data_IF_345004720108
#
_entry.id   IF_345004720108
#
_cell.length_a   1.000
_cell.length_b   1.000
_cell.length_c   1.000
_cell.angle_alpha   90.00
_cell.angle_beta   90.00
_cell.angle_gamma   90.00
#
_symmetry.space_group_name_H-M   'P 1'
#
loop_
_entity.id
_entity.type
_entity.pdbx_description
1 polymer ?
#
# COMPACT_ATOMS: atom_id res chain seq x y z
N UNK A 1 20.38 -20.68 -4.35
CA UNK A 1 20.19 -19.39 -5.82
C UNK A 1 20.69 -18.54 -5.57
N UNK A 2 20.99 -18.06 -7.22
CA UNK A 2 21.82 -16.52 -7.16
C UNK A 2 20.33 -15.22 -7.48
N UNK A 3 21.05 -14.23 -6.87
CA UNK A 3 20.85 -13.28 -6.58
C UNK A 3 19.75 -13.01 -7.75
N UNK A 4 20.19 -13.00 -9.27
CA UNK A 4 19.55 -12.64 -10.35
C UNK A 4 18.45 -13.44 -10.46
N UNK A 5 18.06 -14.88 -9.96
CA UNK A 5 17.11 -15.41 -10.24
C UNK A 5 16.19 -15.50 -9.40
N UNK A 6 16.72 -15.32 -7.95
CA UNK A 6 16.00 -14.73 -6.74
C UNK A 6 14.76 -13.63 -7.12
N UNK A 7 16.02 -12.48 -7.75
CA UNK A 7 15.01 -11.34 -8.23
C UNK A 7 13.89 -11.96 -8.68
N UNK A 8 14.30 -12.44 -10.15
CA UNK A 8 13.34 -12.67 -10.74
C UNK A 8 12.23 -13.69 -9.99
N UNK A 9 11.76 -14.57 -9.29
CA UNK A 9 11.03 -15.07 -8.95
C UNK A 9 10.49 -14.46 -7.96
N UNK A 10 11.35 -13.28 -7.33
CA UNK A 10 10.55 -12.37 -6.80
C UNK A 10 9.06 -11.62 -7.87
N UNK A 11 9.52 -10.89 -8.69
CA UNK A 11 8.99 -10.62 -9.81
C UNK A 11 7.64 -11.71 -10.24
N UNK A 12 7.80 -12.86 -10.52
CA UNK A 12 6.74 -13.80 -10.96
C UNK A 12 6.14 -14.26 -9.45
N UNK A 13 6.16 -13.87 -8.84
CA UNK A 13 5.47 -14.65 -7.31
C UNK A 13 4.62 -13.09 -7.11
N UNK A 14 5.03 -11.83 -7.62
CA UNK A 14 3.91 -10.86 -7.24
C UNK A 14 3.08 -10.65 -8.51
N UNK A 15 3.21 -11.25 -9.89
CA UNK A 15 2.76 -11.24 -10.98
C UNK A 15 1.52 -12.09 -10.93
N UNK A 16 1.85 -13.12 -10.25
CA UNK A 16 0.70 -13.90 -10.00
C UNK A 16 -0.62 -14.39 -8.48
N UNK A 17 0.60 -12.80 -7.53
CA UNK A 17 -0.60 -13.25 -6.49
C UNK A 17 -1.83 -12.46 -6.85
N UNK A 18 -2.77 -12.59 -5.55
CA UNK A 18 -4.44 -12.40 -6.00
C UNK A 18 -3.99 -10.87 -4.35
N UNK A 19 -2.76 -10.79 -3.96
CA UNK A 19 -2.84 -10.00 -2.36
C UNK A 19 -1.69 -9.83 -2.68
N UNK A 20 -1.24 -8.36 -1.49
CA UNK A 20 0.01 -8.04 -1.37
C UNK A 20 0.81 -9.31 -0.64
N UNK A 21 2.34 -9.37 -1.11
CA UNK A 21 2.83 -10.55 -0.55
C UNK A 21 3.92 -9.34 0.32
N UNK A 22 4.05 -10.22 1.48
CA UNK A 22 4.83 -9.32 2.48
C UNK A 22 6.14 -10.38 2.30
N UNK A 23 7.45 -9.31 2.79
CA UNK A 23 8.60 -9.44 2.85
C UNK A 23 9.34 -10.97 3.27
N UNK A 24 8.50 -10.64 4.80
CA UNK A 24 8.76 -11.92 5.16
C UNK A 24 7.84 -13.14 4.71
N UNK A 25 6.67 -13.44 3.70
CA UNK A 25 6.35 -14.68 3.37
C UNK A 25 7.43 -14.48 2.07
N UNK A 26 7.67 -13.43 1.43
CA UNK A 26 8.91 -14.14 0.20
C UNK A 26 9.93 -14.27 0.77
N UNK A 27 10.48 -14.25 1.91
CA UNK A 27 11.80 -14.31 2.68
C UNK A 27 11.80 -15.80 2.93
N UNK A 28 10.86 -16.44 3.40
CA UNK A 28 10.49 -18.00 3.54
C UNK A 28 10.14 -18.63 2.72
N UNK A 29 9.83 -18.10 1.57
CA UNK A 29 9.36 -19.02 0.33
C UNK A 29 10.73 -19.25 -0.31
N UNK A 30 11.19 -18.38 -0.27
CA UNK A 30 12.79 -17.92 -1.12
C UNK A 30 13.89 -18.74 -0.22
N UNK A 31 13.35 -18.88 1.22
CA UNK A 31 15.02 -19.19 1.89
C UNK A 31 15.69 -18.43 2.38
N UNK A 32 15.55 -17.41 2.44
CA UNK A 32 16.64 -15.87 2.32
C UNK A 32 16.28 -15.29 4.07
N UNK A 33 16.69 -14.45 4.53
CA UNK A 33 16.21 -13.05 5.46
C UNK A 33 15.91 -12.31 4.87
N UNK A 34 14.91 -11.61 5.55
CA UNK A 34 13.57 -10.35 5.26
C UNK A 34 14.51 -9.12 4.60
N UNK A 35 15.59 -8.64 5.02
CA UNK A 35 16.44 -8.02 4.52
C UNK A 35 16.71 -7.99 3.27
N UNK A 36 17.69 -8.98 3.14
CA UNK A 36 17.57 -9.53 1.45
C UNK A 36 16.30 -9.39 0.52
N UNK A 37 15.34 -9.64 1.00
CA UNK A 37 13.68 -9.33 0.65
C UNK A 37 14.02 -7.90 -0.20
N UNK A 38 13.93 -6.81 1.42
CA UNK A 38 13.97 -5.25 0.83
C UNK A 38 15.28 -4.80 -0.20
N UNK A 39 16.48 -6.01 0.19
CA UNK A 39 17.59 -4.82 -0.74
C UNK A 39 17.51 -5.34 -2.05
N UNK A 40 16.96 -6.92 -2.44
CA UNK A 40 16.41 -7.58 -3.76
C UNK A 40 15.07 -6.44 -4.56
N UNK A 41 14.13 -6.00 -3.95
CA UNK A 41 13.29 -4.94 -4.00
C UNK A 41 13.74 -3.71 -4.64
N UNK A 42 14.26 -2.98 -3.91
CA UNK A 42 15.05 -1.99 -4.00
C UNK A 42 15.84 -1.71 -5.31
N UNK A 43 16.95 -3.28 -5.53
CA UNK A 43 17.61 -3.25 -6.58
C UNK A 43 16.23 -2.99 -7.93
N UNK A 44 15.20 -3.97 -7.85
CA UNK A 44 14.22 -4.23 -8.90
C UNK A 44 13.63 -2.43 -9.13
N UNK A 45 13.54 -1.96 -8.46
CA UNK A 45 12.85 -0.66 -8.56
C UNK A 45 13.57 0.29 -9.26
N UNK A 46 14.83 0.19 -8.65
CA UNK A 46 16.16 0.66 -9.77
C UNK A 46 16.19 0.31 -10.66
N UNK A 47 15.85 -0.65 -11.59
CA UNK A 47 15.98 -1.48 -12.69
C UNK A 47 14.77 -1.23 -13.43
N UNK A 48 13.76 -0.24 -12.77
CA UNK A 48 12.47 0.05 -13.69
C UNK A 48 11.03 -0.79 -12.97
N UNK A 49 10.97 -1.71 -12.25
CA UNK A 49 10.29 -2.60 -11.69
C UNK A 49 9.12 -1.84 -10.61
N UNK A 50 7.96 -1.85 -11.00
CA UNK A 50 7.58 -0.69 -10.41
C UNK A 50 6.54 -1.57 -9.20
N UNK A 51 7.51 -2.00 -8.30
CA UNK A 51 6.94 -2.39 -6.90
C UNK A 51 6.06 -1.56 -5.80
N UNK A 52 4.88 -1.27 -5.32
CA UNK A 52 4.23 -1.16 -4.28
C UNK A 52 4.92 -1.51 -3.33
N UNK A 53 4.98 -1.01 -2.46
CA UNK A 53 4.94 -1.84 -0.64
C UNK A 53 3.56 -0.63 -0.28
N UNK A 54 2.77 -1.88 0.27
CA UNK A 54 1.13 -1.40 0.97
C UNK A 54 1.78 -1.69 2.22
N UNK A 55 0.45 -1.53 3.20
CA UNK A 55 0.60 -1.88 4.47
C UNK A 55 0.50 -3.42 4.75
N UNK A 56 0.52 -4.05 3.58
CA UNK A 56 -0.09 -5.46 3.58
C UNK A 56 1.06 -6.04 2.89
N UNK A 57 1.97 -5.15 2.52
CA UNK A 57 3.14 -6.21 1.51
C UNK A 57 3.26 -5.42 0.46
N UNK A 58 4.00 -5.77 -0.80
CA UNK A 58 4.23 -5.46 -2.17
C UNK A 58 3.11 -5.88 -3.29
N UNK A 59 2.98 -5.16 -4.19
CA UNK A 59 2.08 -5.30 -5.49
C UNK A 59 2.92 -4.80 -6.25
N UNK A 60 2.64 -5.65 -7.23
CA UNK A 60 2.55 -4.91 -8.80
C UNK A 60 1.68 -4.41 -8.96
N UNK A 61 1.52 -2.96 -10.33
CA UNK A 61 0.56 -2.85 -10.43
C UNK A 61 -0.50 -3.26 -11.18
N UNK A 62 -1.67 -3.28 -11.22
CA UNK A 62 -2.61 -4.28 -12.19
C UNK A 62 -3.60 -2.79 -12.71
N UNK A 63 -3.58 -3.68 -13.95
CA UNK A 63 -5.30 -2.79 -14.53
C UNK A 63 -6.20 -2.51 -13.75
N UNK A 64 -6.77 -1.50 -13.42
CA UNK A 64 -8.22 -1.78 -12.54
C UNK A 64 -9.29 -1.32 -13.29
N UNK A 65 -10.32 -2.24 -13.64
CA UNK A 65 -11.22 -2.37 -14.33
C UNK A 65 -12.27 -1.44 -13.36
N UNK A 66 -12.26 -0.20 -13.89
CA UNK A 66 -13.54 0.57 -12.53
C UNK A 66 -12.92 2.24 -13.09
N UNK A 67 -13.70 3.10 -12.49
CA UNK A 67 -13.58 4.63 -12.53
C UNK A 67 -12.36 4.89 -11.38
N UNK A 68 -11.45 5.52 -11.68
CA UNK A 68 -10.41 6.57 -11.19
C UNK A 68 -10.71 7.86 -10.63
N UNK A 69 -11.08 7.83 -9.35
CA UNK A 69 -11.17 9.51 -8.96
C UNK A 69 -10.32 9.80 -7.94
N UNK A 70 -9.96 10.64 -7.45
CA UNK A 70 -9.61 11.63 -5.91
C UNK A 70 -10.14 12.41 -5.25
N UNK A 71 -10.72 12.37 -4.14
CA UNK A 71 -11.41 13.18 -3.31
C UNK A 71 -10.51 13.77 -2.15
N UNK A 72 -11.05 14.46 -1.46
CA UNK A 72 -10.12 15.05 -0.68
C UNK A 72 -11.04 15.15 1.03
N UNK A 73 -10.48 14.77 1.73
CA UNK A 73 -10.83 14.61 3.36
C UNK A 73 -10.21 15.44 4.53
N UNK A 74 -11.48 15.94 4.91
CA UNK A 74 -10.34 16.27 6.57
C UNK A 74 -11.45 15.70 7.54
N UNK A 75 -10.78 14.90 8.71
CA UNK A 75 -11.25 14.34 9.65
C UNK A 75 -9.86 14.07 10.81
N UNK A 76 -10.56 14.01 12.07
CA UNK A 76 -10.21 13.40 13.10
C UNK A 76 -9.24 12.36 12.68
N UNK A 77 -8.44 11.68 13.57
CA UNK A 77 -7.40 10.48 13.56
C UNK A 77 -9.06 9.33 13.99
N UNK A 78 -9.72 9.63 14.98
CA UNK A 78 -10.52 8.34 15.45
C UNK A 78 -11.71 8.57 14.24
N UNK A 79 -12.02 9.25 13.25
CA UNK A 79 -12.60 8.96 12.22
C UNK A 79 -12.45 8.21 10.96
N UNK A 80 -11.05 7.67 10.87
CA UNK A 80 -10.38 7.26 10.08
C UNK A 80 -11.12 6.11 9.91
N UNK A 81 -11.08 5.02 10.58
CA UNK A 81 -12.01 4.01 10.06
C UNK A 81 -13.72 4.04 9.50
N UNK A 82 -14.24 4.82 10.17
CA UNK A 82 -15.01 4.97 9.90
C UNK A 82 -15.59 5.94 7.76
N UNK A 83 -14.19 6.79 8.08
CA UNK A 83 -14.25 7.37 6.34
C UNK A 83 -13.98 5.89 5.45
N UNK A 84 -12.98 5.30 5.68
CA UNK A 84 -12.63 3.93 5.09
C UNK A 84 -13.46 2.86 4.86
N UNK A 85 -14.41 2.98 6.05
CA UNK A 85 -15.49 1.84 5.77
C UNK A 85 -16.85 2.29 4.99
N UNK A 86 -16.90 3.54 4.80
CA UNK A 86 -17.59 4.20 4.17
C UNK A 86 -17.23 4.00 2.55
N UNK A 87 -16.38 3.81 2.56
CA UNK A 87 -15.54 3.76 0.82
C UNK A 87 -15.73 2.30 0.47
N UNK A 88 -14.76 1.45 1.40
CA UNK A 88 -15.41 -0.23 0.91
C UNK A 88 -17.10 -0.40 0.51
N UNK A 89 -17.54 0.21 1.52
CA UNK A 89 -18.88 -0.55 1.44
C UNK A 89 -19.86 -0.11 0.43
N UNK A 90 -19.21 0.78 -0.29
CA UNK A 90 -19.72 1.27 -1.33
C UNK A 90 -19.18 0.70 -2.76
N UNK A 91 -18.36 -0.04 -2.43
CA UNK A 91 -17.46 -1.00 -3.48
C UNK A 91 -15.89 -0.38 -3.87
N UNK A 92 -15.35 0.75 -3.43
CA UNK A 92 -14.39 1.07 -3.87
C UNK A 92 -13.42 1.07 -3.15
N UNK A 93 -12.19 1.01 -4.13
CA UNK A 93 -10.77 0.63 -3.45
C UNK A 93 -9.94 1.89 -3.33
N UNK A 94 -9.62 1.85 -1.96
CA UNK A 94 -8.80 3.22 -1.56
C UNK A 94 -7.11 2.76 -1.78
N UNK A 95 -7.04 3.34 -3.19
CA UNK A 95 -5.63 3.31 -3.73
C UNK A 95 -4.35 3.57 -2.43
N UNK A 96 -4.64 4.83 -2.08
CA UNK A 96 -3.29 5.81 -1.66
C UNK A 96 -4.01 6.89 -0.76
N UNK A 97 -3.37 7.23 0.20
CA UNK A 97 -3.65 8.79 0.92
C UNK A 97 -2.56 9.67 0.35
N UNK A 98 -2.61 10.27 0.26
CA UNK A 98 -1.70 11.75 -0.28
C UNK A 98 -1.71 13.42 0.57
N UNK A 99 -0.76 13.08 0.80
CA UNK A 99 -0.87 14.81 1.20
C UNK A 99 0.24 15.68 1.17
N UNK A 100 0.51 17.21 1.20
CA UNK A 100 1.08 17.88 0.87
C UNK A 100 1.91 18.18 2.05
N UNK A 101 3.02 18.62 1.64
CA UNK A 101 4.18 18.46 2.71
C UNK A 101 5.25 20.03 2.40
N UNK A 102 5.46 20.92 3.15
CA UNK A 102 6.14 21.74 2.74
C UNK A 102 7.70 22.04 2.32
N UNK A 103 7.76 20.95 2.81
CA UNK A 103 9.52 20.43 2.36
C UNK A 103 9.09 19.18 0.77
N UNK A 104 8.79 18.58 1.48
CA UNK A 104 9.17 17.26 0.07
C UNK A 104 7.84 17.53 -0.77
N UNK A 105 6.75 18.70 -1.06
CA UNK A 105 6.07 18.51 -1.68
C UNK A 105 4.84 17.22 -1.16
N UNK A 106 4.15 16.71 -2.31
CA UNK A 106 3.11 15.56 -2.20
C UNK A 106 3.88 14.15 -1.42
N UNK A 107 3.22 13.96 -0.71
CA UNK A 107 3.55 12.55 0.01
C UNK A 107 2.82 11.31 0.23
N UNK A 108 2.92 10.15 -0.85
CA UNK A 108 1.51 9.84 -1.20
C UNK A 108 2.22 8.32 -0.34
N UNK A 109 0.92 7.45 0.32
CA UNK A 109 1.48 6.10 0.67
C UNK A 109 0.24 5.20 0.29
N UNK A 110 1.39 4.41 -0.33
CA UNK A 110 -0.45 3.16 -0.73
C UNK A 110 -0.85 2.32 0.19
N UNK A 111 -2.05 2.06 -0.09
CA UNK A 111 -3.41 1.71 0.95
C UNK A 111 -3.71 -0.16 0.28
N UNK A 112 -4.49 0.24 -0.93
CA UNK A 112 -4.71 -1.08 -1.49
C UNK A 112 -5.86 -1.43 -0.79
N UNK A 113 -6.54 -0.69 -0.32
CA UNK A 113 -8.07 -1.02 1.12
C UNK A 113 -9.24 -1.30 -0.18
N UNK A 114 -9.77 -2.40 0.10
CA UNK A 114 -10.94 -2.60 -0.35
C UNK A 114 -11.91 -3.67 0.28
N UNK A 115 -11.85 -4.05 1.34
CA UNK A 115 -12.55 -4.62 2.39
C UNK A 115 -12.84 -3.65 3.76
N UNK A 116 -14.21 -4.59 4.18
CA UNK A 116 -13.46 -3.95 5.96
C UNK A 116 -12.63 -4.91 6.59
N UNK A 117 -12.16 -6.21 6.11
CA UNK A 117 -10.46 -6.16 6.41
C UNK A 117 -9.57 -5.88 6.36
N UNK A 118 -9.47 -5.40 5.44
CA UNK A 118 -8.41 -4.36 5.26
C UNK A 118 -8.23 -3.42 5.98
N UNK A 119 -9.43 -2.70 6.08
CA UNK A 119 -9.37 -1.18 6.88
C UNK A 119 -8.94 -2.16 8.52
N UNK A 120 -9.49 -2.85 9.20
CA UNK A 120 -9.06 -2.88 10.32
C UNK A 120 -7.56 -3.46 10.50
N UNK A 121 -7.20 -4.07 9.35
CA UNK A 121 -5.78 -4.55 9.65
C UNK A 121 -5.07 -2.93 9.49
N UNK A 122 -5.15 -2.24 8.53
CA UNK A 122 -4.99 -1.03 8.64
C UNK A 122 -4.31 -0.33 9.98
N UNK A 123 -5.98 -0.07 10.33
CA UNK A 123 -5.83 0.45 12.03
C UNK A 123 -5.45 -0.12 12.87
N UNK A 124 -5.01 -1.57 12.95
CA UNK A 124 -4.52 -2.08 13.76
C UNK A 124 -2.48 -1.41 13.90
N UNK A 125 -2.79 -1.93 12.68
CA UNK A 125 -1.23 -1.17 12.08
C UNK A 125 -0.82 0.30 12.74
N UNK A 126 -2.19 1.24 12.68
CA UNK A 126 -1.42 2.40 13.24
C UNK A 126 -1.40 2.60 14.66
N UNK A 127 -1.71 1.19 15.66
CA UNK A 127 -2.07 1.52 16.33
C UNK A 127 -1.02 0.78 17.73
N UNK A 128 -0.45 -0.23 16.30
CA UNK A 128 0.81 -1.06 17.39
C UNK A 128 2.39 -0.41 16.81
N UNK A 129 1.69 0.79 15.96
CA UNK A 129 2.69 1.77 15.94
C UNK A 129 3.02 3.02 16.01
N UNK A 130 4.54 3.33 16.08
CA UNK A 130 4.35 4.45 17.06
C UNK A 130 4.86 5.97 15.54
N UNK A 131 5.09 4.83 14.66
CA UNK A 131 4.54 6.31 13.36
C UNK A 131 3.32 6.93 13.35
N UNK A 132 2.84 8.25 13.71
CA UNK A 132 1.93 8.84 12.73
C UNK A 132 1.38 8.43 11.17
N UNK A 133 -0.17 8.54 11.22
CA UNK A 133 -0.74 8.50 10.01
C UNK A 133 -0.02 10.07 9.08
N UNK A 134 0.06 9.73 7.53
CA UNK A 134 -0.10 10.64 6.77
C UNK A 134 -0.58 11.98 7.23
N UNK A 135 -1.95 11.74 7.18
CA UNK A 135 -3.00 13.02 7.26
C UNK A 135 -2.98 13.85 8.43
N UNK A 136 -2.15 12.97 9.31
CA UNK A 136 -1.69 14.13 11.02
C UNK A 136 -0.58 15.15 10.50
N UNK A 137 -0.15 14.71 9.28
CA UNK A 137 0.86 16.00 8.76
C UNK A 137 0.29 17.41 8.62
N UNK A 138 -1.12 17.16 7.98
CA UNK A 138 -1.69 18.21 7.63
C UNK A 138 -3.05 18.85 8.44
N UNK A 139 -3.22 18.56 9.85
CA UNK A 139 -4.21 18.04 10.57
C UNK A 139 -5.34 17.88 10.09
N UNK A 140 -5.55 16.43 9.54
CA UNK A 140 -6.74 16.08 9.02
C UNK A 140 -6.95 16.10 7.35
N UNK A 141 -6.20 17.28 6.62
CA UNK A 141 -6.52 17.11 5.37
C UNK A 141 -5.85 16.41 4.91
N UNK A 142 -6.42 15.11 3.78
CA UNK A 142 -5.84 14.64 2.91
C UNK A 142 -6.62 13.99 1.60
N UNK A 143 -6.12 13.47 0.47
CA UNK A 143 -6.63 13.04 -0.28
C UNK A 143 -6.64 11.56 -0.60
N UNK A 144 -7.84 10.85 -1.35
CA UNK A 144 -7.37 9.89 -1.53
C UNK A 144 -7.68 9.30 -3.05
N UNK A 145 -7.01 8.52 -3.40
CA UNK A 145 -7.36 8.09 -4.73
C UNK A 145 -8.23 6.50 -5.09
N UNK A 146 -9.27 6.87 -5.70
CA UNK A 146 -10.40 5.66 -5.13
C UNK A 146 -10.54 5.32 -6.47
N UNK A 147 -10.77 4.00 -6.51
CA UNK A 147 -10.71 3.27 -7.80
C UNK A 147 -12.29 2.10 -7.46
N UNK A 148 -13.74 2.88 -8.30
CA UNK A 148 -14.91 2.54 -7.94
C UNK A 148 -15.31 1.74 -9.13
N UNK A 149 -16.68 1.19 -8.53
CA UNK A 149 -17.35 0.34 -9.77
C UNK A 149 -17.94 0.97 -10.99
N UNK A 150 -18.17 1.23 -12.20
CA UNK A 150 -18.76 1.79 -12.91
C UNK A 150 -20.38 1.72 -12.68
#
# INVERSE_FOLDING_TARGET
>A
MEAASRRQAILDRLRTADRPVSASALAAGLNVSRQIIVGDIALLRAGGAEISATPRGYVLPRATDGITRTIACRHTLAQTGQELDILVDNGCTVLDVIVEHPVYGQLTGQLQISSRYDVEQFLARIRDSDAAPLSMLTGGLHLHTLCCPN
#
